data_IF_547256677543
#
_entry.id   IF_547256677543
#
_cell.length_a   1.000
_cell.length_b   1.000
_cell.length_c   1.000
_cell.angle_alpha   90.00
_cell.angle_beta   90.00
_cell.angle_gamma   90.00
#
_symmetry.space_group_name_H-M   'P 1'
#
loop_
_entity.id
_entity.type
_entity.pdbx_description
1 polymer ?
#
# COMPACT_ATOMS: atom_id res chain seq x y z
N UNK A 1 -6.64 -6.20 -9.57
CA UNK A 1 -5.67 -4.61 -9.75
C UNK A 1 -4.37 -4.86 -9.82
N UNK A 2 -3.94 -5.26 -8.63
CA UNK A 2 -2.57 -5.67 -7.79
C UNK A 2 -1.30 -6.29 -9.40
N UNK A 3 -1.73 -7.52 -9.56
CA UNK A 3 -1.56 -8.16 -10.94
C UNK A 3 -1.41 -7.45 -11.98
N UNK A 4 -2.60 -6.69 -12.39
CA UNK A 4 -2.23 -5.72 -13.51
C UNK A 4 -1.17 -4.85 -13.51
N UNK A 5 -1.37 -4.35 -12.45
CA UNK A 5 -0.36 -3.08 -11.39
C UNK A 5 1.46 -3.68 -11.99
N UNK A 6 1.29 -4.85 -11.63
CA UNK A 6 2.74 -5.52 -11.37
C UNK A 6 3.08 -6.03 -13.26
N UNK A 7 2.08 -6.08 -14.06
CA UNK A 7 2.80 -7.04 -15.13
C UNK A 7 2.31 -6.14 -16.23
N UNK A 8 1.47 -5.20 -16.61
CA UNK A 8 0.50 -4.24 -17.78
C UNK A 8 0.85 -2.95 -17.26
N UNK A 9 1.01 -2.45 -16.02
CA UNK A 9 1.13 -1.32 -16.47
C UNK A 9 2.72 -0.62 -16.52
N UNK A 10 2.55 1.25 -16.82
CA UNK A 10 4.32 1.54 -16.55
C UNK A 10 4.21 2.11 -15.14
N UNK A 11 4.33 1.38 -13.83
CA UNK A 11 3.92 1.76 -12.47
C UNK A 11 5.78 2.46 -11.85
N UNK A 12 6.67 1.60 -12.69
CA UNK A 12 7.61 2.03 -12.24
C UNK A 12 8.53 3.53 -13.35
N UNK A 13 8.16 3.40 -14.35
CA UNK A 13 7.90 4.70 -15.19
C UNK A 13 7.16 5.88 -14.82
N UNK A 14 5.82 6.07 -14.31
CA UNK A 14 5.08 6.87 -13.76
C UNK A 14 5.85 7.30 -12.03
N UNK A 15 6.60 5.86 -11.63
CA UNK A 15 6.92 6.65 -9.55
C UNK A 15 8.21 6.97 -10.00
N UNK A 16 9.25 7.23 -11.22
CA UNK A 16 10.60 7.75 -11.61
C UNK A 16 10.18 9.09 -12.32
N UNK A 17 8.80 9.33 -12.96
CA UNK A 17 8.39 11.17 -13.17
C UNK A 17 7.14 11.21 -13.16
N UNK A 18 6.50 11.20 -11.90
CA UNK A 18 5.20 11.23 -11.89
C UNK A 18 4.54 12.50 -12.46
N UNK A 19 5.24 13.37 -12.76
CA UNK A 19 5.10 15.32 -13.00
C UNK A 19 5.14 14.85 -15.11
N UNK A 20 5.59 14.13 -15.02
CA UNK A 20 5.34 14.31 -16.95
C UNK A 20 5.22 12.56 -17.45
N UNK A 21 4.99 11.67 -16.73
CA UNK A 21 4.36 10.41 -16.95
C UNK A 21 2.91 10.55 -16.66
N UNK A 22 2.24 9.75 -17.27
CA UNK A 22 0.56 9.14 -16.74
C UNK A 22 0.69 8.03 -16.42
N UNK A 23 -0.10 7.89 -15.08
CA UNK A 23 -0.20 6.33 -14.83
C UNK A 23 -0.97 5.52 -15.95
N UNK A 24 -0.87 4.07 -15.74
CA UNK A 24 -1.39 3.58 -16.98
C UNK A 24 -1.16 1.89 -16.05
N UNK A 25 -2.43 1.69 -15.70
CA UNK A 25 -2.72 0.40 -16.17
C UNK A 25 -3.88 0.18 -17.11
N UNK A 26 -4.76 0.83 -17.78
CA UNK A 26 -5.69 0.56 -17.92
C UNK A 26 -6.01 2.16 -18.49
N UNK A 27 -5.70 2.48 -19.73
CA UNK A 27 -6.14 4.29 -20.25
C UNK A 27 -7.04 4.87 -20.04
N UNK A 28 -8.15 5.59 -19.07
CA UNK A 28 -9.23 6.32 -19.38
C UNK A 28 -8.89 7.51 -20.58
N UNK A 29 -10.03 7.98 -21.38
CA UNK A 29 -9.53 8.90 -22.11
C UNK A 29 -10.16 10.42 -21.97
N UNK A 30 -9.27 11.28 -21.95
CA UNK A 30 -9.53 13.00 -21.35
C UNK A 30 -10.80 12.97 -22.11
N UNK A 31 -12.32 12.94 -21.62
CA UNK A 31 -13.43 13.13 -22.01
C UNK A 31 -14.30 14.83 -21.21
N UNK A 32 -13.95 14.39 -19.85
CA UNK A 32 -14.56 15.25 -19.31
C UNK A 32 -13.90 15.36 -17.93
N UNK A 33 -12.92 15.51 -17.72
CA UNK A 33 -12.55 15.95 -16.33
C UNK A 33 -11.80 14.29 -15.53
N UNK A 34 -12.12 13.10 -16.51
CA UNK A 34 -12.11 11.66 -16.02
C UNK A 34 -10.61 11.12 -15.70
N UNK A 35 -9.87 11.97 -16.08
CA UNK A 35 -8.22 11.80 -15.67
C UNK A 35 -7.77 11.86 -14.52
N UNK A 36 -8.39 12.39 -13.17
CA UNK A 36 -8.36 12.70 -11.87
C UNK A 36 -7.56 10.98 -11.62
N UNK A 37 -9.30 10.20 -12.54
CA UNK A 37 -9.34 8.83 -11.92
C UNK A 37 -7.86 8.01 -12.40
N UNK A 38 -7.21 8.72 -13.40
CA UNK A 38 -5.85 7.88 -13.56
C UNK A 38 -4.86 7.75 -12.04
N UNK A 39 -4.81 8.30 -10.68
CA UNK A 39 -4.10 8.30 -10.11
C UNK A 39 -3.89 7.21 -9.10
N UNK A 40 -2.19 6.94 -9.29
CA UNK A 40 -1.86 5.51 -8.34
C UNK A 40 -1.84 5.73 -6.81
N UNK A 41 -2.30 4.93 -6.35
CA UNK A 41 -2.53 4.55 -4.58
C UNK A 41 -1.02 4.40 -4.36
N UNK A 42 -0.92 3.29 -5.41
CA UNK A 42 0.35 2.15 -4.24
C UNK A 42 1.70 3.07 -4.02
N UNK A 43 2.13 4.39 -4.48
CA UNK A 43 3.05 5.07 -3.96
C UNK A 43 3.33 5.30 -2.52
N UNK A 44 1.46 5.89 -1.87
CA UNK A 44 0.91 5.82 -0.88
C UNK A 44 1.28 4.77 0.72
N UNK A 45 1.18 3.63 -0.40
CA UNK A 45 1.69 2.04 0.54
C UNK A 45 3.19 1.85 0.57
N UNK A 46 4.36 2.32 -0.09
CA UNK A 46 5.28 2.08 -0.46
C UNK A 46 5.65 1.02 -1.07
N UNK A 47 4.57 0.89 -2.35
CA UNK A 47 5.86 0.08 -3.25
C UNK A 47 6.53 0.63 -4.23
N UNK A 48 7.59 -0.07 -4.46
CA UNK A 48 8.89 0.63 -5.20
C UNK A 48 8.84 -0.30 -6.43
N UNK A 49 8.83 -1.63 -6.45
CA UNK A 49 8.74 -2.52 -7.32
C UNK A 49 7.51 -3.11 -7.72
N UNK A 50 7.63 -3.94 -8.96
CA UNK A 50 6.33 -4.80 -9.82
C UNK A 50 7.02 -6.06 -8.81
N UNK A 51 7.73 -6.67 -8.05
CA UNK A 51 7.44 -8.06 -7.01
C UNK A 51 6.69 -7.60 -5.99
N UNK A 52 6.59 -6.19 -5.43
CA UNK A 52 5.30 -6.22 -3.90
C UNK A 52 4.89 -6.13 -4.36
N UNK A 53 3.89 -5.40 -6.17
CA UNK A 53 2.70 -5.33 -6.59
C UNK A 53 2.01 -7.19 -6.75
N UNK A 54 3.61 -8.24 -6.97
CA UNK A 54 3.30 -9.42 -7.27
C UNK A 54 2.97 -10.09 -5.96
N UNK A 55 3.86 -10.38 -5.52
CA UNK A 55 3.53 -10.78 -3.50
C UNK A 55 2.13 -9.95 -3.19
N UNK A 56 2.22 -8.93 -2.88
CA UNK A 56 0.83 -8.30 -2.59
C UNK A 56 -0.58 -8.96 -3.61
N UNK A 57 -0.54 -9.50 -4.63
CA UNK A 57 -1.62 -10.15 -5.47
C UNK A 57 -1.30 -11.44 -5.27
N UNK A 58 -0.33 -11.96 -5.17
CA UNK A 58 -0.60 -13.34 -4.59
C UNK A 58 -0.95 -13.93 -3.14
N UNK A 59 -0.56 -12.63 -1.81
CA UNK A 59 -0.87 -12.79 -1.20
C UNK A 59 -2.95 -12.51 -0.82
N UNK A 60 -3.18 -11.61 -1.90
CA UNK A 60 -4.83 -11.48 -1.86
C UNK A 60 -5.60 -12.73 -2.57
N UNK A 61 -4.62 -13.21 -3.21
CA UNK A 61 -5.44 -14.42 -3.91
C UNK A 61 -5.84 -15.64 -2.64
N UNK A 62 -4.33 -15.98 -2.09
CA UNK A 62 -4.22 -16.91 -0.46
C UNK A 62 -5.08 -16.48 0.11
N UNK A 63 -5.51 -15.04 0.39
CA UNK A 63 -6.35 -14.94 1.46
C UNK A 63 -8.31 -14.70 0.75
N UNK A 64 -8.18 -14.95 -0.26
CA UNK A 64 -9.55 -14.78 -1.26
C UNK A 64 -9.82 -16.20 -1.27
N UNK A 65 -8.31 -17.16 -0.93
CA UNK A 65 -8.83 -18.63 -1.33
C UNK A 65 -9.63 -18.58 0.52
N UNK A 66 -8.73 -18.61 1.73
CA UNK A 66 -9.14 -18.81 2.66
C UNK A 66 -10.44 -17.83 3.21
N UNK A 67 -11.24 -16.79 2.65
CA UNK A 67 -12.25 -16.60 3.15
C UNK A 67 -13.18 -17.56 2.33
N UNK A 68 -13.27 -17.67 1.03
CA UNK A 68 -14.44 -18.58 0.55
C UNK A 68 -14.20 -20.12 1.28
N UNK A 69 -13.17 -20.81 1.49
CA UNK A 69 -13.42 -21.89 3.00
C UNK A 69 -13.43 -21.64 4.17
N UNK A 70 -13.37 -20.38 4.56
CA UNK A 70 -14.06 -19.74 5.85
C UNK A 70 -15.64 -19.76 5.97
N UNK A 71 -16.04 -19.68 4.67
CA UNK A 71 -17.71 -19.04 4.35
C UNK A 71 -18.06 -20.49 4.13
N UNK A 72 -17.91 -21.83 3.21
CA UNK A 72 -17.62 -22.75 3.46
C UNK A 72 -18.23 -23.41 4.52
N UNK A 73 -16.86 -23.43 5.06
CA UNK A 73 -16.76 -24.02 6.73
C UNK A 73 -18.13 -23.44 7.58
N UNK A 74 -18.41 -22.01 8.06
CA UNK A 74 -18.84 -21.69 9.12
C UNK A 74 -20.66 -21.47 8.07
N UNK A 75 -21.21 -22.73 6.97
CA UNK A 75 -22.19 -22.40 6.13
C UNK A 75 -23.55 -22.34 7.48
N UNK A 76 -23.73 -23.11 8.43
CA UNK A 76 -24.83 -22.22 9.27
C UNK A 76 -23.68 -22.21 11.02
N UNK A 77 -23.58 -20.78 11.37
CA UNK A 77 -23.23 -20.20 12.00
C UNK A 77 -24.27 -19.17 13.08
N UNK A 78 -24.74 -19.33 13.63
CA UNK A 78 -24.57 -18.23 14.67
C UNK A 78 -24.38 -16.09 14.50
N UNK A 79 -26.06 -16.24 14.72
CA UNK A 79 -26.04 -14.44 13.96
C UNK A 79 -26.97 -13.75 15.27
N UNK A 80 -27.04 -14.09 16.48
CA UNK A 80 -27.93 -13.36 17.51
C UNK A 80 -27.15 -12.70 18.57
N UNK A 81 -26.11 -13.05 18.41
CA UNK A 81 -25.25 -12.03 19.98
C UNK A 81 -25.01 -10.29 19.52
N UNK A 82 -26.08 -9.38 19.67
CA UNK A 82 -25.49 -8.22 18.58
C UNK A 82 -24.59 -7.40 19.40
N UNK A 83 -24.57 -7.34 21.01
CA UNK A 83 -23.11 -6.43 21.22
C UNK A 83 -22.16 -7.37 21.32
N UNK A 84 -21.91 -8.43 20.94
CA UNK A 84 -20.40 -8.95 20.99
C UNK A 84 -19.78 -8.52 19.39
N UNK A 85 -20.93 -8.42 18.67
CA UNK A 85 -20.76 -8.52 17.35
C UNK A 85 -20.04 -6.97 17.29
N UNK A 86 -21.14 -6.00 18.13
CA UNK A 86 -20.52 -4.29 17.63
C UNK A 86 -19.66 -4.16 18.78
N UNK A 87 -19.10 -5.06 19.83
CA UNK A 87 -17.94 -4.63 20.25
C UNK A 87 -16.78 -5.09 19.37
N UNK A 88 -16.80 -6.20 19.01
CA UNK A 88 -15.52 -6.78 18.15
C UNK A 88 -15.51 -6.20 17.05
N UNK A 89 -16.46 -5.32 16.31
CA UNK A 89 -16.40 -4.44 14.97
C UNK A 89 -16.12 -3.33 15.61
N UNK A 90 -16.69 -2.60 16.52
CA UNK A 90 -16.07 -1.35 16.89
C UNK A 90 -14.52 -1.23 17.43
N UNK A 91 -14.29 -1.98 18.28
CA UNK A 91 -12.79 -2.25 19.00
C UNK A 91 -11.94 -3.13 18.60
N UNK A 92 -12.52 -4.27 17.82
CA UNK A 92 -11.40 -5.07 16.72
C UNK A 92 -11.44 -4.78 15.48
N UNK A 93 -12.47 -4.45 14.46
CA UNK A 93 -12.05 -4.04 13.26
C UNK A 93 -11.59 -2.64 13.09
N UNK A 94 -12.49 -1.91 13.83
CA UNK A 94 -12.42 -0.20 13.30
C UNK A 94 -11.46 0.56 13.64
N UNK A 95 -10.94 -0.26 15.25
CA UNK A 95 -9.55 0.08 16.04
C UNK A 95 -8.73 -0.28 15.68
N UNK A 96 -8.45 -1.61 16.03
CA UNK A 96 -7.24 -1.94 15.65
C UNK A 96 -6.88 -2.01 14.13
N UNK A 97 -7.79 -2.28 13.15
CA UNK A 97 -8.00 -1.57 11.52
C UNK A 97 -6.77 -0.24 11.63
N UNK A 98 -7.64 0.81 12.32
CA UNK A 98 -6.79 2.06 12.03
C UNK A 98 -5.38 2.18 12.50
N UNK A 99 -5.39 1.57 13.99
CA UNK A 99 -3.88 1.39 14.33
C UNK A 99 -3.07 0.91 13.55
N UNK A 100 -3.39 -0.06 13.33
CA UNK A 100 -2.20 -0.92 12.25
C UNK A 100 -2.60 -0.12 11.10
N UNK A 101 -3.09 0.71 10.40
CA UNK A 101 -3.10 1.64 9.38
C UNK A 101 -1.91 3.18 9.98
N UNK A 102 -2.55 3.19 10.98
CA UNK A 102 -1.57 4.07 11.36
C UNK A 102 -0.11 3.99 11.21
N UNK A 103 0.04 2.59 12.25
CA UNK A 103 1.32 2.25 12.57
C UNK A 103 1.92 1.99 11.13
N UNK A 104 1.54 1.10 10.23
CA UNK A 104 2.32 1.46 8.55
C UNK A 104 2.84 2.61 7.72
N UNK A 105 1.51 3.63 8.23
CA UNK A 105 1.84 5.06 7.61
C UNK A 105 3.09 5.47 8.10
N UNK A 106 3.01 5.67 9.70
CA UNK A 106 4.51 5.67 10.61
C UNK A 106 5.50 5.32 9.97
N UNK A 107 5.69 4.09 10.44
CA UNK A 107 6.30 3.28 9.64
C UNK A 107 7.39 3.40 8.39
N UNK A 108 6.13 2.72 7.56
CA UNK A 108 6.35 2.43 6.10
C UNK A 108 6.50 3.44 5.13
N UNK A 109 5.02 4.06 4.87
CA UNK A 109 4.61 5.14 3.99
C UNK A 109 5.44 6.16 4.15
N UNK A 110 5.59 6.67 5.10
CA UNK A 110 5.91 8.39 5.67
C UNK A 110 7.99 8.57 5.08
N UNK A 111 8.50 7.60 5.77
CA UNK A 111 9.74 7.75 5.57
C UNK A 111 10.42 7.86 3.78
N UNK A 112 9.57 7.21 3.13
CA UNK A 112 9.85 6.64 1.79
C UNK A 112 9.34 7.96 0.99
N UNK A 113 7.82 8.10 1.22
CA UNK A 113 7.44 9.16 0.49
C UNK A 113 8.31 10.36 0.39
N UNK A 114 9.09 10.56 1.99
CA UNK A 114 9.82 11.58 2.09
C UNK A 114 11.06 11.21 1.06
N UNK A 115 11.65 10.35 0.75
CA UNK A 115 12.61 10.02 -0.51
C UNK A 115 12.48 10.35 -1.53
N UNK A 116 10.87 9.94 -2.22
CA UNK A 116 11.02 10.21 -3.25
C UNK A 116 10.14 11.39 -3.55
N UNK A 117 9.79 12.32 -2.45
CA UNK A 117 9.52 13.58 -2.91
C UNK A 117 11.05 14.57 -2.48
N UNK A 118 12.24 14.38 -1.79
CA UNK A 118 13.40 14.37 -1.97
C UNK A 118 14.20 14.55 -3.71
N UNK A 119 13.42 13.37 -4.12
CA UNK A 119 13.71 13.21 -5.70
C UNK A 119 15.02 12.03 -5.89
N UNK A 120 15.06 11.27 -4.57
CA UNK A 120 16.08 9.62 -4.61
C UNK A 120 15.25 8.73 -5.79
N UNK A 121 15.99 8.59 -6.53
CA UNK A 121 15.16 7.28 -7.36
C UNK A 121 14.46 5.96 -6.60
N UNK A 122 13.51 5.21 -7.03
CA UNK A 122 13.39 3.90 -6.58
C UNK A 122 14.08 2.64 -6.28
N UNK A 123 14.95 2.85 -6.61
CA UNK A 123 16.05 1.92 -6.92
C UNK A 123 17.19 2.13 -6.24
N UNK A 124 17.66 3.23 -5.47
CA UNK A 124 18.29 3.65 -4.01
C UNK A 124 17.93 3.34 -2.73
N UNK A 125 16.82 3.59 -2.92
CA UNK A 125 16.15 3.27 -1.75
C UNK A 125 16.04 2.23 -0.91
N UNK A 126 16.84 2.37 0.20
CA UNK A 126 17.03 0.46 1.16
C UNK A 126 15.66 -0.04 1.12
N UNK A 127 15.55 -0.96 1.57
CA UNK A 127 14.59 -2.59 1.83
C UNK A 127 14.30 -2.04 3.12
N UNK A 128 12.68 -2.21 2.91
CA UNK A 128 12.16 -1.93 4.31
C UNK A 128 12.86 -2.73 5.44
N UNK A 129 13.58 -4.24 5.49
CA UNK A 129 13.69 -4.54 6.95
C UNK A 129 14.87 -3.90 7.25
N UNK A 130 15.97 -3.20 6.54
CA UNK A 130 16.62 -2.66 6.82
C UNK A 130 16.29 -1.27 7.49
N UNK A 131 15.51 -0.46 7.27
CA UNK A 131 14.62 0.67 7.77
C UNK A 131 14.48 0.39 9.04
N UNK A 132 13.60 -0.74 9.22
CA UNK A 132 12.89 -1.12 10.77
C UNK A 132 14.02 -1.69 11.48
N UNK A 133 14.96 -2.21 10.94
CA UNK A 133 15.59 -3.31 11.32
C UNK A 133 16.95 -2.15 12.48
N UNK A 134 17.28 -0.81 11.31
CA UNK A 134 18.25 -0.16 12.01
C UNK A 134 17.77 1.41 11.94
N UNK A 135 17.51 1.41 13.42
CA UNK A 135 16.98 2.83 14.12
C UNK A 135 17.85 4.12 13.65
N UNK A 136 19.17 3.96 13.37
CA UNK A 136 20.45 4.61 12.90
C UNK A 136 20.12 5.56 11.33
N UNK A 137 18.95 4.51 10.61
CA UNK A 137 18.98 5.31 9.35
C UNK A 137 17.90 5.82 9.29
N UNK A 138 16.80 6.23 10.01
CA UNK A 138 16.13 7.01 10.37
C UNK A 138 16.35 8.29 11.22
N UNK A 139 17.51 8.11 12.19
CA UNK A 139 18.53 9.42 12.51
C UNK A 139 19.08 10.14 11.41
N UNK A 140 19.90 9.43 10.40
CA UNK A 140 20.99 9.83 9.38
C UNK A 140 19.87 10.46 8.76
N UNK A 141 18.50 10.28 8.31
CA UNK A 141 17.32 10.84 7.62
C UNK A 141 17.28 12.41 8.03
N UNK A 142 16.67 11.98 9.32
CA UNK A 142 16.48 13.25 10.17
C UNK A 142 17.26 14.54 10.15
N UNK A 143 18.71 13.86 10.39
CA UNK A 143 19.75 15.01 9.78
C UNK A 143 19.66 15.57 8.40
N UNK A 144 19.99 14.18 7.58
CA UNK A 144 19.70 14.70 6.29
C UNK A 144 19.09 16.02 5.57
N UNK A 145 17.85 15.40 5.99
CA UNK A 145 16.87 16.71 5.37
C UNK A 145 16.94 17.94 6.50
N UNK A 146 17.26 17.74 7.49
CA UNK A 146 17.40 19.13 8.48
C UNK A 146 18.24 19.99 7.99
N UNK A 147 19.28 19.56 6.86
CA UNK A 147 21.00 19.69 6.77
C UNK A 147 20.51 21.02 4.92
N UNK A 148 19.45 20.44 4.37
CA UNK A 148 19.24 21.23 3.13
C UNK A 148 17.70 22.10 3.31
#
# INVERSE_FOLDING_TARGET
MYFHGAHFSNYKAWLSDPTHIGPSTQVVWPIVGQEILNGDIWRSFRITSEVQLYCTAIGALVFAALMLFAGWFHYLAWFQYVESMLNHHLAGLLRLGSLSRAGHQVHVSLPINQFLNAGVDPKEISLLYEFILNSWNILKFKLKINLD
#
